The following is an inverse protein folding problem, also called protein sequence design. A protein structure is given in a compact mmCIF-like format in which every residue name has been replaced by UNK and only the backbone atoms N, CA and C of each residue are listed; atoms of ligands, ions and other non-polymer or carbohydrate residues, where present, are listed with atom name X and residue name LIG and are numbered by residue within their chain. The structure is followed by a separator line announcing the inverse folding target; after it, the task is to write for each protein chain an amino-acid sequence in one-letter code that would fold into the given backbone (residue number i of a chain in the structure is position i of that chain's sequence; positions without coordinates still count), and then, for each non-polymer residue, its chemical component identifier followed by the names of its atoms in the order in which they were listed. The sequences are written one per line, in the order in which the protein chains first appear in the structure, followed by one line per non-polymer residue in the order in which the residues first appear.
data_IF_047686591088
#
_entry.id   IF_047686591088
#
_cell.length_a   1.000
_cell.length_b   1.000
_cell.length_c   1.000
_cell.angle_alpha   90.00
_cell.angle_beta   90.00
_cell.angle_gamma   90.00
#
_symmetry.space_group_name_H-M   'P 1'
#
loop_
_entity.id
_entity.type
_entity.pdbx_description
1 polymer ?
#
# COMPACT_ATOMS: atom_id res chain seq x y z
N UNK A 1 -5.66 13.92 16.42
CA UNK A 1 -4.28 13.53 17.40
C UNK A 1 -3.58 12.75 16.33
N UNK A 2 -2.16 13.15 16.21
CA UNK A 2 -1.14 12.37 15.80
C UNK A 2 -0.89 10.93 16.81
N UNK A 3 -0.51 9.99 15.19
CA UNK A 3 0.26 8.79 16.04
C UNK A 3 1.56 8.57 14.76
N UNK A 4 2.47 8.19 15.27
CA UNK A 4 3.77 7.77 14.56
C UNK A 4 3.60 6.15 14.48
N UNK A 5 3.17 5.86 12.93
CA UNK A 5 3.50 4.92 12.28
C UNK A 5 3.75 4.14 11.08
N UNK A 6 3.70 3.02 10.66
CA UNK A 6 3.94 3.01 9.29
C UNK A 6 3.11 3.17 8.27
N UNK A 7 3.34 3.41 6.83
CA UNK A 7 2.24 2.92 6.15
C UNK A 7 2.78 1.75 4.91
N UNK A 8 1.79 0.71 4.36
CA UNK A 8 2.73 0.03 3.56
C UNK A 8 1.09 0.28 2.15
N UNK A 9 2.41 0.87 1.15
CA UNK A 9 1.93 1.05 -0.30
C UNK A 9 2.42 0.24 -1.41
N UNK A 10 1.10 -0.26 -1.57
CA UNK A 10 1.24 -1.40 -2.51
C UNK A 10 1.00 -0.76 -4.06
N UNK A 11 1.10 -1.35 -4.99
CA UNK A 11 1.25 -1.33 -6.31
C UNK A 11 0.07 -2.40 -6.50
N UNK A 12 -0.50 -1.70 -8.01
CA UNK A 12 -1.52 -2.23 -8.69
C UNK A 12 -1.31 -2.27 -10.44
N UNK A 13 -1.52 -2.94 -11.40
CA UNK A 13 -1.14 -3.08 -12.61
C UNK A 13 -2.64 -2.44 -13.67
N UNK A 14 -2.07 -1.35 -14.08
CA UNK A 14 -3.01 -0.49 -14.30
C UNK A 14 -3.00 -0.85 -16.00
N UNK A 15 -4.18 -0.97 -16.88
CA UNK A 15 -4.30 -0.72 -18.00
C UNK A 15 -4.13 0.30 -18.63
N UNK A 16 -3.72 0.52 -19.91
CA UNK A 16 -3.73 1.80 -20.73
C UNK A 16 -4.88 2.71 -20.48
N UNK A 17 -5.06 3.90 -19.74
CA UNK A 17 -6.06 4.42 -19.76
C UNK A 17 -5.90 5.88 -19.60
N UNK A 18 -7.43 6.47 -20.50
CA UNK A 18 -7.41 7.63 -20.49
C UNK A 18 -8.04 8.29 -19.40
N UNK A 19 -7.63 9.82 -18.82
CA UNK A 19 -8.08 11.29 -17.79
C UNK A 19 -8.47 12.12 -18.63
N UNK A 20 -9.65 12.90 -18.43
CA UNK A 20 -9.63 14.46 -18.59
C UNK A 20 -9.38 15.05 -17.87
N UNK A 21 -8.88 16.16 -17.40
CA UNK A 21 -8.39 17.04 -16.69
C UNK A 21 -9.01 18.40 -17.02
N UNK A 22 -10.26 19.02 -16.97
CA UNK A 22 -10.78 20.11 -17.13
C UNK A 22 -10.65 20.08 -18.34
N UNK A 23 -10.76 19.37 -19.42
CA UNK A 23 -10.95 19.26 -21.08
C UNK A 23 -9.66 18.08 -21.59
N UNK A 24 -8.27 18.81 -21.22
CA UNK A 24 -7.70 17.99 -21.64
C UNK A 24 -7.50 16.53 -21.59
N UNK A 25 -6.80 15.01 -23.12
CA UNK A 25 -7.02 14.23 -22.25
C UNK A 25 -5.37 14.00 -21.70
N UNK A 26 -5.44 13.10 -21.29
CA UNK A 26 -4.24 12.75 -20.99
C UNK A 26 -4.51 11.15 -20.55
N UNK A 27 -2.93 10.26 -20.56
CA UNK A 27 -2.92 8.57 -20.88
C UNK A 27 -2.38 8.42 -20.00
N UNK A 28 -3.21 7.79 -18.82
CA UNK A 28 -1.77 6.75 -17.66
C UNK A 28 -1.58 5.27 -19.16
N UNK A 29 -0.21 5.42 -18.94
CA UNK A 29 0.30 3.97 -19.65
C UNK A 29 0.09 2.71 -18.75
N UNK A 30 0.37 1.84 -19.73
CA UNK A 30 -0.40 0.54 -18.59
C UNK A 30 1.24 0.22 -17.86
N UNK A 31 0.98 -0.56 -16.81
CA UNK A 31 2.06 -0.97 -16.09
C UNK A 31 1.54 -0.85 -14.57
N UNK A 32 2.54 -1.85 -13.36
CA UNK A 32 2.68 -1.55 -12.40
C UNK A 32 2.53 -0.65 -11.61
N UNK A 33 2.10 0.34 -10.96
CA UNK A 33 2.11 1.57 -10.54
C UNK A 33 1.97 1.60 -8.88
N UNK A 34 2.32 2.54 -7.93
CA UNK A 34 2.26 2.54 -6.52
C UNK A 34 1.30 3.57 -6.24
N UNK A 35 0.07 3.45 -5.49
CA UNK A 35 -0.38 4.60 -4.64
C UNK A 35 0.52 6.07 -4.37
N UNK A 36 1.69 5.77 -4.14
CA UNK A 36 3.26 6.81 -3.70
C UNK A 36 4.46 5.72 -4.29
N UNK A 37 5.25 6.64 -5.10
CA UNK A 37 6.89 6.45 -4.93
C UNK A 37 7.52 7.49 -5.18
N UNK A 38 8.86 7.38 -5.13
CA UNK A 38 9.81 8.52 -5.15
C UNK A 38 10.36 8.64 -6.28
N UNK A 39 9.94 7.65 -7.44
CA UNK A 39 10.17 7.58 -8.74
C UNK A 39 8.55 8.03 -9.60
N UNK A 40 8.49 9.53 -9.94
CA UNK A 40 7.23 9.84 -10.07
C UNK A 40 6.44 8.83 -11.02
N UNK A 41 7.17 8.18 -12.13
CA UNK A 41 6.73 7.13 -13.40
C UNK A 41 5.99 6.26 -12.62
N UNK A 42 6.80 5.99 -11.02
CA UNK A 42 5.71 4.46 -10.68
C UNK A 42 4.88 4.96 -9.37
N UNK A 43 4.65 6.28 -9.78
CA UNK A 43 3.68 6.88 -8.19
C UNK A 43 2.53 7.37 -9.02
N UNK A 44 1.08 7.09 -8.74
CA UNK A 44 0.30 6.83 -9.29
C UNK A 44 -0.26 8.78 -8.82
N UNK A 45 -0.15 8.93 -7.66
CA UNK A 45 -0.26 10.60 -6.92
C UNK A 45 0.92 11.79 -7.94
N UNK A 46 1.53 11.22 -8.09
CA UNK A 46 2.82 12.30 -8.48
C UNK A 46 2.57 12.42 -10.49
N UNK A 47 1.76 11.41 -11.18
CA UNK A 47 1.10 11.43 -12.06
C UNK A 47 0.61 12.47 -12.06
N UNK A 48 -0.55 12.36 -11.60
CA UNK A 48 -1.90 12.91 -10.95
C UNK A 48 -1.23 14.29 -10.75
N UNK A 49 -0.84 14.59 -9.92
CA UNK A 49 -0.32 15.97 -9.64
C UNK A 49 0.31 16.86 -10.65
N UNK A 50 1.16 15.74 -11.33
CA UNK A 50 1.69 16.80 -12.48
C UNK A 50 0.60 17.49 -13.78
N UNK A 51 -0.19 16.20 -14.33
CA UNK A 51 -1.27 16.79 -14.59
C UNK A 51 -2.37 17.52 -13.90
N UNK A 52 -2.81 17.73 -12.87
CA UNK A 52 -3.25 18.73 -11.95
C UNK A 52 -2.27 20.07 -12.07
N UNK A 53 -1.28 19.87 -11.83
CA UNK A 53 -0.27 21.38 -12.15
C UNK A 53 -0.49 21.91 -13.56
N UNK A 54 -0.77 21.21 -14.62
CA UNK A 54 -0.38 21.47 -15.91
C UNK A 54 -1.74 22.43 -16.37
N UNK A 55 -3.30 22.09 -16.22
CA UNK A 55 -4.44 22.69 -16.52
C UNK A 55 -5.11 23.46 -14.98
N UNK A 56 -4.96 22.88 -14.50
CA UNK A 56 -5.82 23.19 -12.97
C UNK A 56 -4.90 24.44 -12.21
N UNK A 57 -5.76 25.98 -12.21
CA UNK A 57 -4.33 27.31 -11.68
C UNK A 57 -4.46 26.57 -9.75
N UNK A 58 -2.92 26.38 -9.90
CA UNK A 58 -2.65 26.04 -8.41
C UNK A 58 -3.26 24.37 -7.99
N UNK A 59 -3.07 23.56 -9.38
CA UNK A 59 -3.46 22.32 -9.36
C UNK A 59 -2.47 21.50 -8.52
N UNK A 60 -3.55 20.68 -7.37
CA UNK A 60 -2.38 20.05 -6.95
C UNK A 60 -3.21 18.41 -6.01
N UNK A 61 -2.61 17.46 -6.47
CA UNK A 61 -3.06 15.84 -5.96
C UNK A 61 -2.07 15.70 -4.56
N UNK A 62 -2.00 14.89 -3.47
CA UNK A 62 -1.72 14.36 -2.38
C UNK A 62 -2.29 13.48 -1.72
N UNK A 63 -1.58 12.58 -1.01
CA UNK A 63 -2.06 11.95 -0.02
C UNK A 63 -1.92 12.90 1.40
N UNK A 64 -3.29 13.00 2.51
CA UNK A 64 -3.34 13.63 3.67
C UNK A 64 -2.81 12.62 4.56
N UNK A 65 -2.57 13.33 5.23
CA UNK A 65 -2.43 12.52 7.39
C UNK A 65 -3.31 11.96 7.41
N UNK A 66 -4.65 12.23 6.78
CA UNK A 66 -5.88 10.95 6.99
C UNK A 66 -5.75 10.21 6.25
N UNK A 67 -4.96 9.54 4.96
CA UNK A 67 -4.52 8.57 4.36
C UNK A 67 -5.29 8.53 3.34
N UNK A 68 -5.93 9.82 3.06
CA UNK A 68 -6.91 10.23 2.30
C UNK A 68 -6.26 11.22 0.71
N UNK A 69 -6.65 10.47 -0.52
CA UNK A 69 -5.99 11.53 -1.74
C UNK A 69 -7.33 12.60 -2.02
N UNK A 70 -6.30 13.36 -1.95
CA UNK A 70 -6.70 15.00 -2.31
C UNK A 70 -6.60 15.68 -3.33
N UNK A 71 -7.57 16.60 -3.67
CA UNK A 71 -7.00 17.03 -5.13
C UNK A 71 -7.57 18.83 -4.60
N UNK A 72 -6.94 19.71 -5.17
CA UNK A 72 -7.14 21.07 -5.40
C UNK A 72 -6.73 21.77 -6.45
N UNK A 73 -7.50 22.69 -6.37
CA UNK A 73 -7.10 24.38 -7.46
C UNK A 73 -7.68 25.25 -6.83
N UNK A 74 -7.57 26.74 -7.85
CA UNK A 74 -7.59 28.11 -6.94
C UNK A 74 -9.28 28.05 -7.71
N UNK A 75 -9.67 27.93 -8.92
CA UNK A 75 -10.89 27.81 -9.27
C UNK A 75 -11.72 26.13 -9.37
N UNK A 76 -12.85 25.97 -9.76
CA UNK A 76 -13.75 24.55 -9.54
C UNK A 76 -13.19 23.87 -11.46
N UNK A 77 -12.70 23.25 -11.17
CA UNK A 77 -12.06 21.34 -12.33
C UNK A 77 -13.15 20.55 -12.13
N UNK A 78 -12.99 19.75 -13.76
CA UNK A 78 -13.64 18.43 -13.45
C UNK A 78 -12.69 17.48 -14.10
N UNK A 79 -12.84 16.38 -13.37
CA UNK A 79 -12.01 15.30 -13.90
C UNK A 79 -12.83 13.96 -13.93
N UNK A 80 -12.69 13.67 -15.42
CA UNK A 80 -13.29 12.48 -15.75
C UNK A 80 -12.09 11.07 -16.36
N UNK A 81 -12.21 10.31 -15.73
CA UNK A 81 -11.54 8.86 -15.98
C UNK A 81 -12.44 7.72 -15.45
N UNK A 82 -12.07 6.30 -15.62
CA UNK A 82 -12.63 5.17 -15.47
C UNK A 82 -12.97 4.79 -13.67
N UNK A 83 -14.05 4.26 -13.43
CA UNK A 83 -14.23 4.04 -12.49
C UNK A 83 -12.79 3.22 -11.65
N UNK A 84 -12.21 2.47 -12.18
CA UNK A 84 -11.35 1.61 -11.64
C UNK A 84 -10.08 1.93 -11.20
N UNK A 85 -9.94 3.29 -12.14
CA UNK A 85 -8.34 4.53 -11.65
C UNK A 85 -9.13 5.20 -10.65
N UNK A 86 -10.30 5.62 -10.28
CA UNK A 86 -10.92 6.45 -9.29
C UNK A 86 -10.75 5.71 -8.19
N UNK A 87 -11.47 4.30 -8.30
CA UNK A 87 -11.29 3.15 -7.02
C UNK A 87 -9.91 3.54 -6.25
N UNK A 88 -8.68 3.32 -7.49
CA UNK A 88 -7.44 2.97 -6.93
C UNK A 88 -6.97 4.43 -6.09
N UNK A 89 -7.95 5.57 -6.14
CA UNK A 89 -7.21 7.05 -5.70
C UNK A 89 -8.24 6.93 -3.98
N UNK A 90 -9.44 6.01 -4.02
CA UNK A 90 -10.74 5.85 -3.30
C UNK A 90 -11.44 7.06 -3.57
N UNK A 91 -11.57 7.35 -4.85
CA UNK A 91 -13.09 8.12 -5.84
C UNK A 91 -13.93 6.80 -6.26
N UNK A 92 -14.81 7.07 -6.04
CA UNK A 92 -16.68 6.45 -6.48
C UNK A 92 -17.02 6.83 -7.90
N UNK A 93 -15.93 7.84 -8.46
CA UNK A 93 -16.28 7.96 -9.97
C UNK A 93 -16.16 9.63 -10.55
N UNK A 94 -16.47 10.12 -11.77
CA UNK A 94 -16.02 11.20 -11.91
C UNK A 94 -16.25 12.38 -10.93
N UNK A 95 -15.05 13.57 -11.00
CA UNK A 95 -15.52 14.51 -10.00
C UNK A 95 -16.07 16.18 -10.77
N UNK A 96 -16.72 16.57 -10.56
CA UNK A 96 -17.60 17.83 -11.42
C UNK A 96 -17.54 18.99 -10.20
N UNK A 97 -17.29 20.34 -10.46
CA UNK A 97 -18.25 21.30 -10.05
C UNK A 97 -17.54 22.29 -8.73
N UNK A 98 -16.22 21.68 -8.27
CA UNK A 98 -15.55 21.81 -7.07
C UNK A 98 -13.71 22.51 -7.46
N UNK A 99 -13.81 23.42 -6.55
CA UNK A 99 -12.33 23.38 -6.77
C UNK A 99 -11.52 22.75 -5.81
N UNK A 100 -12.01 21.61 -4.84
CA UNK A 100 -11.34 21.13 -3.83
C UNK A 100 -12.09 19.77 -3.81
N UNK A 101 -11.56 18.59 -3.93
CA UNK A 101 -12.28 16.79 -3.84
C UNK A 101 -11.35 16.38 -2.54
N UNK A 102 -11.92 15.56 -2.03
CA UNK A 102 -11.24 14.95 -0.83
C UNK A 102 -11.66 12.81 -1.38
N UNK A 103 -11.16 12.19 -1.17
CA UNK A 103 -11.56 11.22 -1.20
C UNK A 103 -12.78 10.38 -0.53
N UNK A 104 -13.43 9.58 -0.44
CA UNK A 104 -14.45 9.50 0.26
C UNK A 104 -13.70 8.45 1.10
N UNK A 105 -13.19 7.48 0.56
CA UNK A 105 -12.80 6.53 1.03
C UNK A 105 -10.66 6.88 1.22
N UNK A 106 -10.39 6.02 1.97
CA UNK A 106 -8.80 5.56 1.83
C UNK A 106 -8.29 4.80 0.70
N UNK A 107 -7.74 4.89 -0.47
CA UNK A 107 -7.00 3.85 -1.33
C UNK A 107 -7.20 2.16 -0.47
N UNK A 108 -7.35 1.49 -1.63
CA UNK A 108 -6.86 0.49 -1.26
C UNK A 108 -5.51 -0.36 -1.39
N UNK A 109 -4.77 0.57 -2.31
CA UNK A 109 -3.52 0.11 -2.31
C UNK A 109 -2.52 0.74 -1.05
N UNK A 110 -3.41 1.48 0.23
CA UNK A 110 -2.40 2.23 1.30
C UNK A 110 -3.32 1.49 2.71
N UNK A 111 -2.53 0.75 3.41
CA UNK A 111 -3.01 0.61 4.77
C UNK A 111 -2.08 1.39 5.41
N UNK A 112 -2.78 1.08 6.98
CA UNK A 112 -1.52 1.88 8.09
C UNK A 112 -2.50 0.85 9.58
N UNK A 113 -1.86 0.26 9.92
CA UNK A 113 -2.06 -0.09 11.37
C UNK A 113 -1.74 1.01 12.62
N UNK A 114 -2.08 2.19 11.88
CA UNK A 114 -1.65 3.68 13.21
C UNK A 114 -0.65 2.98 14.02
N UNK A 115 0.67 2.67 14.40
CA UNK A 115 1.63 2.36 14.78
C UNK A 115 2.76 1.47 13.88
N UNK A 116 3.74 1.25 14.50
CA UNK A 116 4.95 1.34 14.19
C UNK A 116 5.42 -0.39 13.97
N UNK A 117 6.09 -0.75 12.77
CA UNK A 117 5.87 -1.99 12.49
C UNK A 117 6.85 -3.17 13.42
N UNK A 118 7.24 -4.27 13.53
CA UNK A 118 7.61 -5.46 14.76
C UNK A 118 8.99 -6.18 13.78
N UNK A 119 9.75 -6.51 12.85
CA UNK A 119 10.18 -6.89 12.57
C UNK A 119 10.81 -8.12 12.82
N UNK A 120 10.38 -9.52 12.51
CA UNK A 120 10.83 -11.07 13.33
C UNK A 120 12.31 -11.54 12.27
N UNK A 121 12.29 -11.22 11.58
CA UNK A 121 13.84 -11.86 10.93
C UNK A 121 15.06 -10.64 10.54
N UNK A 122 14.93 -9.52 10.94
CA UNK A 122 16.08 -8.45 10.71
C UNK A 122 15.75 -7.46 11.82
N UNK A 123 16.71 -6.69 12.14
CA UNK A 123 16.38 -5.60 12.80
C UNK A 123 16.04 -3.98 12.29
N UNK A 124 15.34 -3.09 12.99
CA UNK A 124 14.42 -2.50 12.58
C UNK A 124 14.77 -1.66 11.90
N UNK A 125 14.54 -1.30 10.49
CA UNK A 125 14.75 -0.60 9.57
C UNK A 125 15.99 -1.19 8.86
N UNK A 126 16.06 -2.06 8.70
CA UNK A 126 16.51 -3.71 7.72
C UNK A 126 15.48 -4.35 6.67
N UNK A 127 16.30 -4.00 5.56
CA UNK A 127 15.04 -4.91 4.74
C UNK A 127 14.34 -6.31 5.16
N UNK A 128 15.58 -7.21 5.76
CA UNK A 128 15.31 -8.76 5.86
C UNK A 128 16.33 -9.36 5.99
N UNK A 129 16.54 -10.44 6.22
CA UNK A 129 17.68 -11.34 6.59
C UNK A 129 18.16 -12.26 5.02
N UNK A 130 19.09 -12.39 4.94
CA UNK A 130 19.42 -13.38 3.72
C UNK A 130 19.23 -14.61 3.89
N UNK A 131 18.73 -15.45 2.94
CA UNK A 131 18.27 -16.90 3.11
C UNK A 131 19.43 -17.14 1.82
N UNK A 132 19.93 -18.24 1.90
CA UNK A 132 20.93 -18.85 0.69
C UNK A 132 20.12 -20.34 0.36
N UNK A 133 19.46 -20.47 -0.66
CA UNK A 133 19.33 -21.62 -1.33
C UNK A 133 20.34 -22.43 -1.51
N UNK A 134 20.71 -22.97 -0.65
CA UNK A 134 22.16 -23.79 -0.57
C UNK A 134 21.84 -25.61 -0.37
N UNK A 135 21.79 -26.38 -1.12
CA UNK A 135 22.45 -27.40 -1.13
C UNK A 135 23.24 -28.25 -0.87
N UNK A 136 23.32 -29.71 0.04
CA UNK A 136 24.26 -29.49 0.96
C UNK A 136 24.05 -31.13 0.92
N UNK A 137 25.22 -32.30 0.08
CA UNK A 137 25.82 -33.41 0.37
C UNK A 137 26.98 -34.05 1.35
N UNK A 138 26.68 -35.03 1.75
CA UNK A 138 27.70 -35.18 2.62
C UNK A 138 27.89 -37.21 2.19
N UNK A 139 29.35 -37.25 2.12
CA UNK A 139 29.50 -38.75 2.17
C UNK A 139 29.76 -39.29 3.13
N UNK A 140 29.64 -40.64 3.17
CA UNK A 140 29.57 -41.64 3.89
C UNK A 140 31.23 -41.04 4.81
N UNK A 141 32.03 -41.01 4.21
CA UNK A 141 33.45 -40.39 5.07
C UNK A 141 33.25 -39.36 6.04
N UNK A 142 32.19 -38.32 5.74
CA UNK A 142 31.90 -37.07 6.31
C UNK A 142 31.96 -36.08 5.60
N UNK A 143 32.88 -36.03 4.13
CA UNK A 143 33.24 -34.63 3.23
C UNK A 143 31.71 -34.10 2.72
N UNK A 144 32.01 -32.95 3.04
CA UNK A 144 30.73 -32.30 2.84
C UNK A 144 30.60 -30.96 1.31
N UNK A 145 29.92 -31.35 1.03
CA UNK A 145 29.71 -30.56 -0.50
C UNK A 145 28.62 -29.56 -0.21
N UNK A 146 28.52 -28.20 -0.44
CA UNK A 146 27.75 -27.47 -0.50
C UNK A 146 27.33 -26.62 -1.49
N UNK A 147 26.38 -26.43 -2.65
CA UNK A 147 26.34 -25.96 -3.64
C UNK A 147 25.11 -25.09 -4.03
N UNK A 148 25.38 -23.31 -4.01
CA UNK A 148 24.28 -22.06 -3.81
C UNK A 148 24.13 -21.83 -5.11
N UNK A 149 22.51 -21.71 -5.18
CA UNK A 149 22.16 -21.15 -6.58
C UNK A 149 21.74 -19.78 -6.33
N UNK A 150 20.74 -18.99 -5.18
CA UNK A 150 20.55 -18.16 -5.07
C UNK A 150 20.18 -17.69 -3.92
N UNK A 151 19.84 -16.29 -3.65
CA UNK A 151 19.95 -15.44 -2.77
C UNK A 151 18.37 -14.75 -2.59
N UNK A 152 17.88 -15.26 -1.50
CA UNK A 152 16.87 -14.09 -1.22
C UNK A 152 16.59 -13.45 0.13
N UNK A 153 16.23 -12.12 0.16
CA UNK A 153 16.17 -11.57 1.56
C UNK A 153 14.47 -11.65 1.76
N UNK A 154 14.17 -12.07 3.46
CA UNK A 154 12.82 -12.14 3.59
C UNK A 154 12.78 -12.04 4.66
N UNK A 155 11.70 -11.24 5.30
CA UNK A 155 11.58 -10.22 6.50
C UNK A 155 9.85 -10.76 6.88
N UNK A 156 9.82 -10.92 8.41
CA UNK A 156 8.14 -11.01 8.57
C UNK A 156 7.58 -9.72 9.44
N UNK A 157 6.72 -8.83 9.00
CA UNK A 157 6.65 -7.67 9.96
C UNK A 157 5.25 -8.15 10.42
N UNK A 158 5.04 -7.84 11.97
CA UNK A 158 4.14 -8.05 12.80
C UNK A 158 3.61 -7.02 13.35
N UNK A 159 2.60 -6.64 13.86
CA UNK A 159 1.64 -5.53 14.39
C UNK A 159 0.63 -6.26 15.19
N UNK A 160 0.67 -5.88 16.41
CA UNK A 160 -0.47 -6.19 16.89
C UNK A 160 -1.29 -5.25 17.80
N UNK A 161 -2.41 -5.52 18.44
CA UNK A 161 -3.40 -4.66 18.98
C UNK A 161 -3.79 -3.59 17.48
N UNK A 162 -3.84 -4.40 16.90
CA UNK A 162 -4.55 -3.07 15.57
C UNK A 162 -6.23 -3.22 15.85
N UNK A 163 -6.67 -2.25 16.27
CA UNK A 163 -8.14 -1.77 15.67
C UNK A 163 -8.74 -2.69 15.07
N UNK A 164 -9.62 -3.10 15.11
CA UNK A 164 -10.56 -4.11 14.45
C UNK A 164 -11.06 -3.14 12.90
N UNK A 165 -11.67 -1.93 13.03
CA UNK A 165 -11.83 -1.13 12.28
C UNK A 165 -10.80 -0.76 11.23
N UNK A 166 -9.32 -0.99 11.18
CA UNK A 166 -8.19 -1.46 10.49
C UNK A 166 -7.89 -2.38 9.54
N UNK A 167 -8.31 -3.41 10.20
CA UNK A 167 -8.41 -4.60 10.08
C UNK A 167 -9.63 -5.34 9.04
N UNK A 168 -10.45 -4.74 9.42
CA UNK A 168 -12.08 -5.29 8.75
C UNK A 168 -13.31 -4.60 9.38
N UNK A 169 -13.82 -3.89 8.68
CA UNK A 169 -15.22 -4.00 9.02
C UNK A 169 -16.13 -4.50 9.18
N UNK A 170 -17.22 -4.55 9.81
CA UNK A 170 -18.77 -5.44 9.83
C UNK A 170 -19.06 -5.45 8.36
N UNK A 171 -19.35 -4.72 7.86
CA UNK A 171 -19.93 -4.47 6.50
C UNK A 171 -18.53 -5.37 5.22
N UNK A 172 -18.64 -6.86 5.35
CA UNK A 172 -17.76 -7.73 4.21
C UNK A 172 -18.20 -7.35 3.24
N UNK A 173 -17.53 -5.98 2.96
CA UNK A 173 -18.35 -5.29 1.47
C UNK A 173 -17.85 -5.93 0.22
N UNK A 174 -19.20 -6.62 -0.71
CA UNK A 174 -18.43 -7.46 -1.71
C UNK A 174 -18.18 -6.54 -2.95
N UNK A 175 -17.47 -5.11 -2.90
CA UNK A 175 -17.03 -4.53 -3.55
C UNK A 175 -17.92 -3.62 -4.58
N UNK A 176 -19.28 -3.25 -4.21
CA UNK A 176 -19.71 -2.70 -5.75
C UNK A 176 -20.19 -1.35 -4.67
N UNK A 177 -20.38 -0.93 -3.44
CA UNK A 177 -20.65 0.60 -2.51
C UNK A 177 -20.60 0.62 -1.35
N UNK A 178 -19.59 -0.19 -0.59
CA UNK A 178 -19.54 0.48 0.75
C UNK A 178 -18.06 1.25 0.41
N UNK A 179 -18.59 2.19 1.69
CA UNK A 179 -17.57 3.29 1.67
C UNK A 179 -15.82 3.13 2.79
N UNK A 180 -15.61 1.92 2.71
CA UNK A 180 -14.50 1.44 3.68
C UNK A 180 -13.68 0.51 2.78
N UNK A 181 -12.82 1.58 2.19
CA UNK A 181 -11.65 0.78 1.80
C UNK A 181 -10.61 1.63 2.35
N UNK A 182 -9.25 1.23 2.77
CA UNK A 182 -8.40 1.62 3.86
C UNK A 182 -8.14 0.62 5.17
N UNK A 183 -8.48 -0.73 4.85
CA UNK A 183 -9.14 -2.02 5.79
C UNK A 183 -7.34 -3.12 5.62
N UNK A 184 -7.03 -3.36 6.31
CA UNK A 184 -5.69 -4.84 6.13
C UNK A 184 -6.43 -6.04 4.91
N UNK A 185 -7.88 -6.21 5.23
CA UNK A 185 -8.60 -6.95 4.08
C UNK A 185 -8.73 -6.95 2.72
N UNK A 186 -8.91 -5.18 2.68
CA UNK A 186 -8.75 -4.82 1.16
C UNK A 186 -8.04 -4.61 0.86
N UNK A 187 -6.77 -3.94 1.49
CA UNK A 187 -5.41 -4.49 1.18
C UNK A 187 -4.74 -5.79 1.07
N UNK A 188 -5.31 -6.69 1.76
CA UNK A 188 -4.70 -8.00 1.32
C UNK A 188 -5.04 -8.44 -0.15
N UNK A 189 -6.43 -8.46 -0.51
CA UNK A 189 -7.05 -8.46 -1.70
C UNK A 189 -6.71 -7.80 -2.76
N UNK A 190 -6.03 -6.48 -2.85
CA UNK A 190 -5.93 -5.93 -3.82
C UNK A 190 -4.36 -5.97 -4.02
N UNK A 191 -3.21 -5.65 -3.02
CA UNK A 191 -2.06 -5.95 -3.16
C UNK A 191 -1.21 -7.75 -2.66
N UNK A 192 -1.48 -7.76 -1.62
CA UNK A 192 -1.23 -9.60 -1.16
C UNK A 192 -1.46 -10.37 -2.25
N UNK A 193 -2.78 -10.69 -2.43
CA UNK A 193 -3.65 -11.96 -2.81
C UNK A 193 -2.79 -11.91 -4.29
N UNK A 194 -3.14 -10.23 -4.71
CA UNK A 194 -3.03 -10.12 -6.52
C UNK A 194 -1.21 -10.68 -6.65
N UNK A 195 -0.39 -10.88 -6.02
CA UNK A 195 1.61 -10.89 -5.74
C UNK A 195 1.90 -9.16 -6.24
N UNK A 196 1.25 -8.40 -6.34
CA UNK A 196 1.84 -7.02 -6.40
C UNK A 196 2.71 -6.93 -5.13
N UNK A 197 3.41 -5.74 -5.69
CA UNK A 197 4.45 -5.09 -4.93
C UNK A 197 4.18 -4.17 -3.46
N UNK A 198 4.71 -3.77 -3.01
CA UNK A 198 4.43 -2.98 -2.15
C UNK A 198 5.95 -2.53 -1.19
N UNK A 199 5.85 -1.22 -0.44
CA UNK A 199 7.04 -0.28 0.05
C UNK A 199 6.17 -0.10 1.24
N UNK A 200 6.94 -0.66 2.38
CA UNK A 200 6.69 -0.16 4.11
C UNK A 200 7.44 0.90 4.55
N UNK A 201 6.89 2.27 4.58
CA UNK A 201 7.01 3.29 4.93
C UNK A 201 6.93 3.66 6.36
N UNK A 202 8.28 4.40 7.01
CA UNK A 202 8.10 4.31 8.05
C UNK A 202 8.17 5.64 8.67
N UNK A 203 7.60 5.42 10.25
CA UNK A 203 8.03 6.45 10.85
C UNK A 203 6.97 8.03 10.64
N UNK A 204 5.79 7.59 9.98
CA UNK A 204 4.79 8.78 9.41
C UNK A 204 4.13 9.18 10.05
N UNK A 205 3.76 10.22 10.43
CA UNK A 205 2.72 10.82 11.23
C UNK A 205 1.83 11.30 10.63
N UNK A 206 0.49 10.44 11.34
CA UNK A 206 -0.76 10.18 10.81
C UNK A 206 -1.69 10.83 11.59
N UNK A 207 -3.17 11.35 11.49
CA UNK A 207 -4.13 11.82 11.82
C UNK A 207 -5.27 10.95 11.94
N UNK A 208 -5.55 10.94 13.18
CA UNK A 208 -6.75 10.05 13.63
C UNK A 208 -8.33 10.17 13.42
N UNK A 209 -7.95 12.00 12.87
CA UNK A 209 -9.13 12.88 12.45
C UNK A 209 -8.89 13.67 11.37
N UNK A 210 -9.77 14.34 10.42
CA UNK A 210 -9.57 14.81 9.06
C UNK A 210 -8.56 15.37 9.39
N UNK A 211 -7.37 15.35 8.60
CA UNK A 211 -6.53 15.98 8.59
C UNK A 211 -5.57 16.07 6.74
N UNK A 212 -6.16 17.78 6.13
CA UNK A 212 -5.82 17.99 4.57
C UNK A 212 -4.55 17.46 4.80
N UNK A 213 -3.55 18.48 5.66
CA UNK A 213 -1.94 18.18 5.23
C UNK A 213 -1.71 17.23 4.50
N UNK A 214 -0.60 17.64 3.62
CA UNK A 214 -0.20 16.49 3.04
C UNK A 214 1.28 15.22 3.71
N UNK A 215 1.47 14.67 3.41
CA UNK A 215 1.75 13.40 4.45
C UNK A 215 3.36 13.80 3.60
N UNK A 216 4.24 13.71 4.75
CA UNK A 216 5.47 13.81 4.20
C UNK A 216 6.14 12.40 4.16
N UNK A 217 6.75 12.21 3.26
CA UNK A 217 6.78 10.61 2.68
C UNK A 217 8.84 10.91 2.59
N UNK A 218 9.64 11.43 3.21
CA UNK A 218 11.02 12.10 3.65
C UNK A 218 11.58 10.80 4.55
N UNK A 219 10.48 10.20 4.81
CA UNK A 219 11.03 8.85 5.90
C UNK A 219 11.76 7.65 5.36
N UNK A 220 11.98 6.66 5.84
CA UNK A 220 12.74 5.74 5.02
C UNK A 220 11.90 4.87 4.61
N UNK A 221 11.75 4.24 3.57
CA UNK A 221 10.72 3.14 2.64
C UNK A 221 11.93 2.04 2.84
N UNK A 222 11.13 0.90 2.98
CA UNK A 222 11.70 -0.22 2.61
C UNK A 222 11.06 -1.01 1.45
N UNK A 223 11.52 -1.94 1.00
CA UNK A 223 10.88 -2.59 -0.35
C UNK A 223 11.85 -2.45 -1.29
N UNK A 224 11.39 -3.18 -2.62
CA UNK A 224 9.83 -3.17 -2.98
C UNK A 224 9.81 -4.86 -2.18
N UNK A 225 8.76 -5.26 -1.51
CA UNK A 225 8.25 -6.09 -1.48
C UNK A 225 7.29 -6.80 -2.19
N UNK A 226 7.23 -8.42 -2.15
CA UNK A 226 6.51 -9.28 -2.53
C UNK A 226 5.97 -10.36 -1.18
N UNK A 227 4.30 -10.62 -1.13
CA UNK A 227 4.27 -11.38 -0.31
C UNK A 227 4.51 -12.75 -0.51
N UNK A 228 4.85 -13.76 0.86
CA UNK A 228 5.07 -14.69 0.47
C UNK A 228 3.95 -15.75 1.66
N UNK A 229 3.31 -16.45 0.71
CA UNK A 229 2.76 -17.23 1.51
C UNK A 229 3.38 -18.47 1.71
N UNK A 230 2.98 -18.95 2.93
CA UNK A 230 3.35 -19.97 3.63
C UNK A 230 2.54 -21.08 3.23
N UNK A 231 3.31 -22.52 3.54
CA UNK A 231 2.67 -23.71 2.51
C UNK A 231 1.02 -23.45 2.85
N UNK A 232 0.29 -23.58 1.88
CA UNK A 232 -0.76 -23.05 2.00
C UNK A 232 -1.50 -22.26 0.82
N UNK A 233 -2.78 -22.19 1.07
CA UNK A 233 -3.64 -21.00 0.35
C UNK A 233 -3.38 -19.88 0.43
N UNK A 234 -3.08 -18.49 -0.65
CA UNK A 234 -3.37 -17.69 -0.04
C UNK A 234 -4.33 -17.27 0.68
N UNK A 235 -3.93 -16.95 2.01
CA UNK A 235 -4.89 -16.63 3.44
C UNK A 235 -4.47 -15.55 4.36
N UNK A 236 -5.31 -14.77 4.50
CA UNK A 236 -5.14 -13.55 5.92
C UNK A 236 -5.80 -14.97 7.12
N UNK A 237 -4.18 -14.67 7.90
CA UNK A 237 -4.98 -15.09 9.35
C UNK A 237 -5.72 -14.51 10.11
N UNK A 238 -6.93 -14.70 10.52
CA UNK A 238 -7.53 -14.22 11.64
C UNK A 238 -7.23 -14.33 13.45
N UNK A 239 -6.56 -13.40 13.47
CA UNK A 239 -5.68 -13.81 14.94
C UNK A 239 -6.49 -12.56 15.83
N UNK A 240 -6.62 -12.82 16.91
CA UNK A 240 -7.03 -12.35 18.04
C UNK A 240 -6.33 -11.96 18.51
N UNK A 241 -5.97 -10.60 19.36
CA UNK A 241 -5.13 -10.15 19.91
C UNK A 241 -5.17 -11.02 21.95
N UNK A 242 -4.08 -11.28 22.25
CA UNK A 242 -4.12 -11.41 23.30
C UNK A 242 -4.84 -11.06 24.63
N UNK A 243 -5.59 -11.65 25.06
CA UNK A 243 -6.42 -10.81 26.65
C UNK A 243 -7.42 -10.49 25.80
N UNK A 244 -7.94 -9.94 24.68
CA UNK A 244 -9.21 -9.12 24.06
C UNK A 244 -9.87 -10.30 23.07
N UNK A 245 -9.56 -11.46 23.41
CA UNK A 245 -10.05 -12.60 22.30
C UNK A 245 -11.88 -12.91 22.73
N UNK A 246 -12.27 -12.21 23.52
CA UNK A 246 -14.06 -12.08 23.67
C UNK A 246 -14.48 -11.08 23.08
N UNK A 247 -13.91 -9.93 22.87
CA UNK A 247 -14.56 -8.90 22.58
C UNK A 247 -14.24 -8.10 21.61
N UNK A 248 -13.19 -8.95 20.07
CA UNK A 248 -13.07 -8.96 18.74
C UNK A 248 -12.82 -7.68 18.62
N UNK A 249 -12.26 -6.53 19.49
CA UNK A 249 -11.47 -5.02 19.62
C UNK A 249 -10.28 -5.35 18.57
N UNK A 250 -9.61 -5.94 18.99
CA UNK A 250 -8.14 -5.80 18.36
C UNK A 250 -7.96 -7.42 17.66
N UNK A 251 -6.94 -6.78 16.74
CA UNK A 251 -6.31 -7.97 16.05
C UNK A 251 -4.82 -8.02 15.78
N UNK A 252 -4.65 -9.30 15.60
CA UNK A 252 -2.63 -9.09 15.38
C UNK A 252 -2.92 -9.44 13.83
N UNK A 253 -1.56 -8.63 12.63
CA UNK A 253 -1.07 -8.64 11.51
C UNK A 253 -0.26 -9.19 11.91
N UNK A 254 0.25 -10.32 10.91
CA UNK A 254 1.54 -11.05 10.75
C UNK A 254 1.39 -10.75 8.80
N UNK A 255 2.57 -9.80 8.41
CA UNK A 255 2.57 -10.26 6.80
C UNK A 255 4.21 -10.81 6.81
N UNK A 256 4.21 -11.96 6.02
CA UNK A 256 5.55 -12.68 5.37
C UNK A 256 5.85 -12.13 4.45
N UNK A 257 7.08 -11.44 3.91
CA UNK A 257 7.64 -10.97 3.23
C UNK A 257 9.25 -11.33 2.53
N UNK A 258 9.36 -11.13 1.00
CA UNK A 258 10.16 -11.36 -0.13
C UNK A 258 10.69 -10.05 -0.40
N UNK A 259 11.91 -9.83 -0.45
CA UNK A 259 12.50 -8.66 -1.25
C UNK A 259 12.12 -8.97 -2.78
N UNK A 260 11.67 -8.24 -3.48
CA UNK A 260 11.45 -8.56 -4.50
C UNK A 260 12.01 -7.38 -6.10
N UNK A 261 12.29 -7.95 -6.99
CA UNK A 261 13.23 -6.92 -7.81
C UNK A 261 12.16 -5.68 -8.20
N UNK A 262 12.83 -4.11 -7.90
CA UNK A 262 11.84 -3.05 -8.83
C UNK A 262 10.93 -3.23 -10.33
N UNK A 263 12.20 -3.53 -10.72
CA UNK A 263 12.02 -3.65 -12.53
C UNK A 263 12.62 -5.21 -13.06
N UNK A 264 11.86 -5.24 -13.75
CA UNK A 264 11.59 -7.07 -14.32
C UNK A 264 13.23 -6.45 -15.54
N UNK A 265 14.33 -7.86 -15.41
CA UNK A 265 15.48 -7.61 -16.44
C UNK A 265 15.14 -8.31 -17.44
#
# INVERSE_FOLDING_TARGET
MAVTTCWLLGSATIAETDIEIDGPVYTFDAGGRYLYHPTDALSLISILDTHMAAEVVAGAAWIGKDRKVRLSGDNAFDVDWPASLAALFGFTGNLSGQASYTAPSVSPLLWSPGKTESPQESPLGMLGRRVYDTRFGTSPDGYQVADSHHTQIINTFTWTHIPIARFQSVAQDTGATGTVQGEYTRFFDSVLRNGAKFHLWRLLGESLTTDATAQDFSGQALGPYGYRPTRGGVTYDFQRSPGFANVDRFHNVSIETIVVPEYEE
#
